data_IF_500996735245
#
_entry.id   IF_500996735245
#
_cell.length_a   1.000
_cell.length_b   1.000
_cell.length_c   1.000
_cell.angle_alpha   90.00
_cell.angle_beta   90.00
_cell.angle_gamma   90.00
#
_symmetry.space_group_name_H-M   'P 1'
#
loop_
_entity.id
_entity.type
_entity.pdbx_description
1 polymer ?
#
# COMPACT_ATOMS: atom_id res chain seq x y z
N UNK A 1 -17.56 -18.07 5.19
CA UNK A 1 -17.64 -16.86 5.96
C UNK A 1 -18.24 -16.04 5.06
N UNK A 2 -18.96 -15.26 5.77
CA UNK A 2 -19.86 -14.38 5.14
C UNK A 2 -19.58 -12.68 5.19
N UNK A 3 -19.17 -12.14 3.92
CA UNK A 3 -18.60 -11.19 3.29
C UNK A 3 -19.11 -10.17 3.28
N UNK A 4 -19.48 -8.76 3.39
CA UNK A 4 -19.77 -7.95 3.09
C UNK A 4 -18.90 -7.01 2.31
N UNK A 5 -19.51 -7.13 1.10
CA UNK A 5 -18.63 -5.77 0.36
C UNK A 5 -19.36 -4.56 -0.07
N UNK A 6 -18.89 -3.41 0.32
CA UNK A 6 -19.07 -2.23 0.55
C UNK A 6 -18.33 -0.92 -0.41
N UNK A 7 -19.28 -1.27 -1.59
CA UNK A 7 -18.70 0.29 -3.11
C UNK A 7 -18.53 -0.70 -3.98
N UNK A 8 -18.84 -0.57 -5.23
CA UNK A 8 -18.87 -1.16 -6.50
C UNK A 8 -18.45 -0.17 -7.57
N UNK A 9 -17.66 0.47 -7.03
CA UNK A 9 -16.78 1.16 -8.04
C UNK A 9 -15.94 0.50 -8.60
N UNK A 10 -14.97 1.58 -9.76
CA UNK A 10 -14.36 0.74 -10.61
C UNK A 10 -13.29 -0.46 -9.69
N UNK A 11 -12.68 0.25 -8.44
CA UNK A 11 -11.98 -1.30 -7.55
C UNK A 11 -12.48 -1.64 -7.31
N UNK A 12 -13.96 -1.71 -6.43
CA UNK A 12 -14.86 -2.28 -6.04
C UNK A 12 -15.34 -3.86 -6.86
N UNK A 13 -15.39 -3.55 -8.60
CA UNK A 13 -15.85 -4.64 -9.29
C UNK A 13 -14.69 -5.44 -9.48
N UNK A 14 -13.37 -4.49 -9.31
CA UNK A 14 -12.36 -5.77 -8.95
C UNK A 14 -12.31 -6.80 -7.79
N UNK A 15 -12.71 -6.45 -7.15
CA UNK A 15 -12.93 -6.90 -5.40
C UNK A 15 -13.96 -8.46 -5.66
N UNK A 16 -14.92 -7.97 -5.91
CA UNK A 16 -16.44 -8.55 -6.50
C UNK A 16 -15.95 -9.80 -7.38
N UNK A 17 -14.85 -9.57 -8.52
CA UNK A 17 -14.90 -10.61 -9.33
C UNK A 17 -13.64 -11.43 -8.24
N UNK A 18 -12.67 -11.36 -7.52
CA UNK A 18 -11.79 -11.84 -6.81
C UNK A 18 -12.57 -12.83 -5.84
N UNK A 19 -13.97 -11.71 -4.93
CA UNK A 19 -14.42 -12.45 -3.93
C UNK A 19 -15.37 -13.42 -4.35
N UNK A 20 -15.37 -13.83 -5.70
CA UNK A 20 -16.39 -15.06 -6.56
C UNK A 20 -15.50 -16.11 -6.84
N UNK A 21 -14.53 -15.50 -6.70
CA UNK A 21 -13.58 -16.92 -7.14
C UNK A 21 -13.00 -17.57 -5.78
N UNK A 22 -13.33 -16.71 -4.55
CA UNK A 22 -12.78 -17.78 -3.09
C UNK A 22 -13.85 -18.32 -2.68
N UNK A 23 -14.94 -18.49 -3.12
CA UNK A 23 -16.22 -19.15 -2.72
C UNK A 23 -17.16 -18.62 -1.44
N UNK A 24 -16.86 -17.02 -1.14
CA UNK A 24 -17.71 -16.75 0.12
C UNK A 24 -19.36 -16.48 -0.37
N UNK A 25 -19.82 -16.68 1.04
CA UNK A 25 -21.13 -16.49 1.01
C UNK A 25 -21.28 -14.89 1.04
N UNK A 26 -21.06 -14.17 -0.48
CA UNK A 26 -20.53 -12.48 -0.36
C UNK A 26 -22.10 -11.51 -0.75
N UNK A 27 -22.41 -10.71 0.43
CA UNK A 27 -23.06 -9.93 0.14
C UNK A 27 -22.81 -8.69 -0.16
N UNK A 28 -23.30 -7.83 -0.80
CA UNK A 28 -23.03 -6.59 -1.46
C UNK A 28 -23.88 -4.72 -1.04
N UNK A 29 -22.89 -4.19 -1.31
CA UNK A 29 -23.74 -3.14 -1.22
C UNK A 29 -23.01 -1.74 -1.81
N UNK A 30 -23.99 -1.08 -2.55
CA UNK A 30 -23.42 0.19 -2.93
C UNK A 30 -24.68 1.13 -3.28
N UNK A 31 -24.45 2.81 -2.78
CA UNK A 31 -25.71 3.60 -2.58
C UNK A 31 -26.31 3.86 -4.39
N UNK A 32 -25.05 3.43 -5.22
CA UNK A 32 -25.96 3.74 -6.73
C UNK A 32 -26.57 2.32 -6.86
N UNK A 33 -28.24 2.06 -6.86
CA UNK A 33 -29.17 0.85 -7.33
C UNK A 33 -28.89 0.49 -8.38
N UNK A 34 -28.09 1.03 -9.75
CA UNK A 34 -27.97 0.98 -10.74
C UNK A 34 -26.52 -0.32 -10.87
N UNK A 35 -26.07 0.01 -10.20
CA UNK A 35 -24.69 -0.68 -9.62
C UNK A 35 -25.09 -2.27 -9.72
N UNK A 36 -26.23 -2.28 -8.51
CA UNK A 36 -26.62 -3.43 -7.89
C UNK A 36 -27.35 -4.21 -9.02
N UNK A 37 -28.67 -4.03 -10.04
CA UNK A 37 -29.67 -4.18 -10.62
C UNK A 37 -29.19 -5.67 -11.30
N UNK A 38 -27.67 -5.85 -12.12
CA UNK A 38 -27.62 -6.89 -12.14
C UNK A 38 -26.50 -7.89 -11.42
N UNK A 39 -26.78 -8.11 -9.78
CA UNK A 39 -25.97 -9.04 -9.26
C UNK A 39 -26.48 -10.27 -8.98
N UNK A 40 -26.18 -11.21 -8.72
CA UNK A 40 -26.93 -12.48 -7.88
C UNK A 40 -26.94 -12.55 -6.64
N UNK A 41 -25.96 -11.87 -6.36
CA UNK A 41 -25.58 -11.35 -4.44
C UNK A 41 -26.45 -10.76 -4.20
N UNK A 42 -27.17 -11.17 -2.88
CA UNK A 42 -28.23 -10.36 -1.87
C UNK A 42 -27.76 -9.27 -1.72
N UNK A 43 -28.19 -7.98 -2.02
CA UNK A 43 -27.64 -6.32 -2.22
C UNK A 43 -28.29 -5.29 -1.57
N UNK A 44 -28.11 -4.66 -1.25
CA UNK A 44 -28.72 -3.44 -0.91
C UNK A 44 -28.08 -1.95 -0.98
N UNK A 45 -28.63 -0.88 -0.90
CA UNK A 45 -28.07 0.61 -1.01
C UNK A 45 -27.91 1.05 0.08
N UNK A 46 -27.86 0.18 0.93
CA UNK A 46 -27.44 0.35 2.76
C UNK A 46 -27.23 -0.61 3.46
N UNK A 47 -25.56 -0.43 3.65
CA UNK A 47 -24.90 -1.39 4.18
C UNK A 47 -24.93 -1.78 5.50
N UNK A 48 -25.81 -0.76 6.40
CA UNK A 48 -26.01 -1.07 7.72
C UNK A 48 -26.94 -2.74 7.87
N UNK A 49 -28.03 -2.90 6.55
CA UNK A 49 -29.03 -3.32 6.66
C UNK A 49 -28.56 -5.07 6.24
N UNK A 50 -27.41 -5.10 5.77
CA UNK A 50 -27.02 -6.23 5.31
C UNK A 50 -25.35 -6.73 6.54
N UNK A 51 -25.16 -5.51 7.97
CA UNK A 51 -23.96 -5.39 8.17
C UNK A 51 -24.43 -7.19 9.82
N UNK A 52 -25.35 -7.00 10.36
CA UNK A 52 -25.85 -7.83 11.26
C UNK A 52 -25.45 -9.43 10.79
N UNK A 53 -25.67 -9.83 9.78
CA UNK A 53 -25.20 -10.85 9.03
C UNK A 53 -23.49 -11.26 8.32
N UNK A 54 -23.06 -10.48 8.32
CA UNK A 54 -21.67 -10.37 8.07
C UNK A 54 -20.53 -11.11 9.24
N UNK A 55 -19.73 -11.66 8.61
CA UNK A 55 -18.57 -11.95 9.54
C UNK A 55 -17.01 -11.01 9.19
N UNK A 56 -17.18 -10.70 7.86
CA UNK A 56 -16.20 -9.50 7.78
C UNK A 56 -17.12 -8.36 6.81
N UNK A 57 -16.19 -7.29 6.79
CA UNK A 57 -16.52 -6.46 5.87
C UNK A 57 -15.52 -6.02 4.91
N UNK A 58 -15.69 -5.99 3.81
CA UNK A 58 -14.68 -5.09 2.86
C UNK A 58 -14.92 -3.80 2.34
N UNK A 59 -14.68 -3.27 2.54
CA UNK A 59 -14.65 -1.30 2.26
C UNK A 59 -13.69 -0.31 1.37
N UNK A 60 -14.76 -0.61 0.07
CA UNK A 60 -14.09 -0.44 -1.15
C UNK A 60 -14.98 0.82 -1.37
N UNK A 61 -15.17 2.07 -0.79
CA UNK A 61 -15.75 3.21 -1.03
C UNK A 61 -14.66 4.17 -1.56
N UNK A 62 -15.08 5.38 -1.24
CA UNK A 62 -14.44 6.90 -1.29
C UNK A 62 -13.90 6.91 0.18
N UNK A 63 -12.63 7.40 0.29
CA UNK A 63 -11.44 7.59 1.64
C UNK A 63 -12.30 7.89 2.46
N UNK A 64 -12.87 9.14 2.12
CA UNK A 64 -14.54 9.96 3.23
C UNK A 64 -15.13 8.97 3.94
N UNK A 65 -15.39 7.95 3.39
CA UNK A 65 -16.55 7.12 4.04
C UNK A 65 -15.74 5.40 4.93
N UNK A 66 -14.77 5.58 4.57
CA UNK A 66 -13.91 4.58 5.49
C UNK A 66 -13.75 4.78 6.77
N UNK A 67 -13.52 5.56 7.42
CA UNK A 67 -13.79 5.63 8.58
C UNK A 67 -15.36 5.33 9.59
N UNK A 68 -15.93 6.19 8.51
CA UNK A 68 -17.46 5.37 9.74
C UNK A 68 -17.71 3.99 9.45
N UNK A 69 -17.18 3.35 8.49
CA UNK A 69 -17.98 2.37 7.66
C UNK A 69 -17.19 1.27 8.52
N UNK A 70 -16.27 1.74 8.41
CA UNK A 70 -15.13 0.41 9.13
C UNK A 70 -15.09 0.21 10.88
N UNK A 71 -15.43 1.96 11.34
CA UNK A 71 -15.58 1.84 13.06
C UNK A 71 -17.07 0.66 13.42
N UNK A 72 -17.98 1.30 12.39
CA UNK A 72 -19.51 0.81 12.75
C UNK A 72 -19.47 -0.85 12.26
N UNK A 73 -18.15 -1.47 11.57
CA UNK A 73 -18.21 -2.59 11.45
C UNK A 73 -17.22 -3.12 12.62
N UNK A 74 -16.10 -2.44 13.17
CA UNK A 74 -15.49 -2.99 14.62
C UNK A 74 -15.98 -3.12 15.47
N UNK A 75 -17.26 -1.83 16.10
CA UNK A 75 -17.98 -1.62 16.88
C UNK A 75 -19.29 -2.98 17.25
N UNK A 76 -19.11 -3.47 15.87
CA UNK A 76 -20.10 -5.05 15.77
C UNK A 76 -19.37 -6.05 16.29
N UNK A 77 -18.05 -5.87 16.42
CA UNK A 77 -17.09 -7.18 16.42
C UNK A 77 -17.21 -7.84 14.79
N UNK A 78 -17.15 -7.35 13.69
CA UNK A 78 -17.03 -7.47 12.44
C UNK A 78 -15.33 -7.47 12.05
N UNK A 79 -14.71 -8.33 11.98
CA UNK A 79 -13.17 -8.10 10.41
C UNK A 79 -13.02 -6.94 9.83
N UNK A 80 -12.19 -6.25 9.10
CA UNK A 80 -12.65 -5.55 8.68
C UNK A 80 -11.19 -5.52 7.18
N UNK A 81 -11.18 -5.33 6.19
CA UNK A 81 -10.70 -5.38 4.76
C UNK A 81 -10.91 -3.47 4.72
N UNK A 82 -10.14 -2.68 4.53
CA UNK A 82 -10.64 -1.11 4.50
C UNK A 82 -9.53 -1.18 3.24
N UNK A 83 -9.98 -0.24 1.81
CA UNK A 83 -9.05 0.02 1.06
C UNK A 83 -8.04 1.21 1.49
N UNK A 84 -6.87 1.30 0.50
CA UNK A 84 -5.96 2.70 0.97
C UNK A 84 -6.77 3.92 -0.09
N UNK A 85 -6.51 4.97 1.01
CA UNK A 85 -5.62 5.51 2.10
C UNK A 85 -6.77 4.71 3.11
N UNK A 86 -6.52 4.29 4.38
CA UNK A 86 -7.46 3.55 5.47
C UNK A 86 -8.11 4.89 5.61
N UNK A 87 -7.70 6.08 5.83
CA UNK A 87 -8.59 7.18 6.10
C UNK A 87 -8.14 8.33 5.61
N UNK A 88 -9.14 9.28 5.60
CA UNK A 88 -8.40 10.51 5.05
C UNK A 88 -7.27 11.43 6.05
N UNK A 89 -7.64 11.06 7.08
CA UNK A 89 -6.37 11.71 8.32
C UNK A 89 -5.52 10.50 9.28
N UNK A 90 -3.83 10.03 9.27
CA UNK A 90 -3.89 9.55 10.14
C UNK A 90 -4.37 9.02 11.85
N UNK A 91 -4.83 10.22 12.01
CA UNK A 91 -5.55 10.22 13.25
C UNK A 91 -6.28 9.32 13.57
N UNK A 92 -7.56 9.53 12.58
CA UNK A 92 -8.80 8.76 12.25
C UNK A 92 -8.16 7.03 12.31
N UNK A 93 -7.04 6.64 11.20
CA UNK A 93 -6.46 5.34 11.20
C UNK A 93 -6.17 4.61 12.90
N UNK A 94 -5.09 5.74 13.41
CA UNK A 94 -5.03 4.97 14.08
C UNK A 94 -5.74 4.87 15.49
N UNK A 95 -6.94 5.24 14.97
CA UNK A 95 -8.38 5.19 16.09
C UNK A 95 -9.15 3.94 15.75
N UNK A 96 -8.81 4.04 14.64
CA UNK A 96 -9.44 2.06 13.73
C UNK A 96 -8.61 1.02 14.51
N UNK A 97 -6.83 1.37 14.40
CA UNK A 97 -6.29 0.51 14.76
C UNK A 97 -6.30 0.07 15.93
N UNK A 98 -6.77 0.87 16.91
CA UNK A 98 -6.82 1.00 18.61
C UNK A 98 -8.30 -0.22 19.05
N UNK A 99 -9.39 0.63 18.02
CA UNK A 99 -10.70 0.18 18.42
C UNK A 99 -10.55 -1.42 17.72
N UNK A 100 -10.23 -1.74 16.58
CA UNK A 100 -9.51 -3.24 16.14
C UNK A 100 -9.00 -4.15 16.92
N UNK A 101 -8.16 -3.74 17.73
CA UNK A 101 -7.29 -4.13 18.75
C UNK A 101 -8.32 -4.45 20.13
N UNK A 102 -8.76 -3.43 20.62
CA UNK A 102 -9.72 -3.40 21.55
C UNK A 102 -11.50 -4.46 21.73
N UNK A 103 -11.68 -4.78 20.37
CA UNK A 103 -12.84 -5.77 19.77
C UNK A 103 -12.14 -6.96 19.31
N UNK A 104 -10.76 -7.31 19.03
CA UNK A 104 -10.35 -8.41 19.11
C UNK A 104 -10.45 -8.76 17.63
N UNK A 105 -10.55 -8.11 16.82
CA UNK A 105 -11.28 -7.89 15.27
C UNK A 105 -9.76 -7.68 14.45
N UNK A 106 -9.63 -8.25 13.48
CA UNK A 106 -8.38 -7.81 12.47
C UNK A 106 -8.86 -6.43 11.39
N UNK A 107 -8.25 -5.83 11.34
CA UNK A 107 -8.30 -4.65 10.36
C UNK A 107 -7.16 -4.90 9.53
N UNK A 108 -7.46 -5.03 8.59
CA UNK A 108 -6.31 -5.07 7.00
C UNK A 108 -6.79 -3.62 6.28
N UNK A 109 -5.44 -3.25 5.82
CA UNK A 109 -5.40 -2.03 4.71
C UNK A 109 -5.33 -2.57 3.34
N UNK A 110 -6.04 -2.52 2.29
CA UNK A 110 -6.02 -2.47 0.83
C UNK A 110 -4.41 -2.09 0.31
N UNK A 111 -3.54 -1.94 0.79
CA UNK A 111 -2.03 -1.87 0.31
C UNK A 111 -1.61 -3.26 -0.37
N UNK A 112 -2.12 -3.81 -1.79
CA UNK A 112 -2.18 -4.68 -2.71
C UNK A 112 -0.41 -4.91 -3.05
N UNK A 113 -0.05 -3.88 -3.25
CA UNK A 113 1.36 -4.17 -3.59
C UNK A 113 2.41 -4.97 -2.84
N UNK A 114 2.14 -5.20 -1.64
CA UNK A 114 2.80 -6.31 -0.58
C UNK A 114 2.17 -7.39 -1.05
N UNK A 115 1.46 -7.79 -2.04
CA UNK A 115 1.09 -8.87 -2.62
C UNK A 115 1.47 -9.55 -3.95
N UNK A 116 2.02 -8.42 -4.60
CA UNK A 116 2.47 -8.34 -5.54
C UNK A 116 3.78 -10.00 -5.82
N UNK A 117 3.81 -11.02 -6.57
CA UNK A 117 4.69 -11.55 -6.80
C UNK A 117 6.16 -11.01 -6.67
N UNK A 118 6.43 -10.22 -7.29
CA UNK A 118 7.34 -9.06 -7.22
C UNK A 118 7.98 -8.81 -5.75
N UNK A 119 7.35 -8.09 -5.26
CA UNK A 119 7.31 -7.39 -4.27
C UNK A 119 8.00 -8.60 -3.28
N UNK A 120 7.25 -9.82 -3.25
CA UNK A 120 7.57 -10.67 -2.32
C UNK A 120 8.69 -11.39 -2.59
N UNK A 121 9.18 -11.07 -3.98
CA UNK A 121 10.19 -11.73 -4.21
C UNK A 121 11.79 -10.85 -3.50
N UNK A 122 11.44 -9.52 -3.94
CA UNK A 122 12.22 -8.38 -3.58
C UNK A 122 12.41 -8.56 -1.53
N UNK A 123 11.25 -8.82 -1.07
CA UNK A 123 11.25 -9.18 0.48
C UNK A 123 11.78 -10.23 0.93
N UNK A 124 11.92 -11.19 0.58
CA UNK A 124 12.37 -12.26 0.67
C UNK A 124 13.94 -11.98 0.26
N UNK A 125 14.24 -11.50 -0.69
CA UNK A 125 15.82 -11.32 -0.91
C UNK A 125 16.59 -10.33 -0.55
N UNK A 126 15.91 -9.65 0.46
CA UNK A 126 16.26 -8.44 1.49
C UNK A 126 16.48 -9.29 2.97
N UNK A 127 15.25 -10.15 3.29
CA UNK A 127 15.40 -10.55 4.49
C UNK A 127 16.68 -11.72 4.45
N UNK A 128 17.12 -12.91 3.61
CA UNK A 128 17.68 -13.35 3.20
C UNK A 128 19.36 -12.96 3.17
N UNK A 129 19.49 -11.06 3.54
CA UNK A 129 20.62 -10.36 3.21
C UNK A 129 21.42 -10.80 1.74
N UNK A 130 20.48 -11.02 0.83
CA UNK A 130 21.04 -11.02 -0.30
C UNK A 130 21.87 -9.41 -1.06
N UNK A 131 21.67 -8.73 -0.55
CA UNK A 131 22.45 -6.93 -0.46
C UNK A 131 23.22 -6.62 0.31
N UNK A 132 23.23 -7.12 1.12
CA UNK A 132 23.62 -6.64 2.84
C UNK A 132 22.69 -5.81 3.53
N UNK A 133 22.98 -5.01 4.05
CA UNK A 133 22.58 -3.74 4.78
C UNK A 133 21.95 -3.10 3.53
N UNK A 134 20.52 -2.45 3.66
CA UNK A 134 19.87 -1.66 2.75
C UNK A 134 20.59 -0.29 2.93
N UNK A 135 20.47 0.37 2.36
CA UNK A 135 21.63 2.15 2.02
C UNK A 135 20.61 2.86 1.84
N UNK A 136 19.69 2.95 0.66
CA UNK A 136 18.92 3.44 0.18
C UNK A 136 17.38 2.82 -1.05
N UNK A 137 17.02 3.59 -1.08
CA UNK A 137 15.57 2.93 -2.46
C UNK A 137 15.25 3.88 -3.34
N UNK A 138 14.70 3.73 -4.04
CA UNK A 138 14.08 4.71 -5.21
C UNK A 138 12.78 3.77 -5.71
N UNK A 139 11.77 4.67 -5.77
CA UNK A 139 10.19 4.19 -6.05
C UNK A 139 9.58 5.20 -7.09
N UNK A 140 9.17 4.86 -7.75
CA UNK A 140 8.52 5.62 -8.92
C UNK A 140 6.73 5.13 -8.74
N UNK A 141 5.98 5.92 -9.37
CA UNK A 141 4.53 5.38 -9.59
C UNK A 141 4.25 6.64 -10.72
N UNK A 142 4.29 6.49 -11.67
CA UNK A 142 4.52 7.24 -12.76
C UNK A 142 3.63 6.73 -14.86
N UNK A 143 2.70 7.58 -14.79
CA UNK A 143 2.31 7.51 -16.26
C UNK A 143 1.49 8.29 -16.94
N UNK A 144 1.22 8.87 -17.89
CA UNK A 144 0.23 9.69 -18.29
C UNK A 144 -0.75 8.95 -18.33
N UNK A 145 -1.60 10.04 -17.76
CA UNK A 145 -2.94 9.42 -16.77
C UNK A 145 -4.02 10.82 -16.69
N UNK A 146 -5.37 10.75 -16.43
CA UNK A 146 -5.98 10.85 -16.16
C UNK A 146 -6.32 11.40 -14.25
N UNK A 147 -5.59 12.74 -13.97
CA UNK A 147 -5.67 12.65 -12.42
C UNK A 147 -6.61 11.74 -11.65
N UNK A 148 -6.43 11.48 -10.66
CA UNK A 148 -8.01 11.37 -9.75
C UNK A 148 -8.64 12.22 -9.49
N UNK A 149 -9.80 12.28 -9.17
CA UNK A 149 -10.76 13.43 -8.89
C UNK A 149 -11.15 13.70 -7.01
N UNK A 150 -10.53 12.29 -6.70
CA UNK A 150 -10.32 12.36 -4.86
C UNK A 150 -9.55 12.43 -3.67
N UNK A 151 -8.66 12.63 -4.76
CA UNK A 151 -6.97 12.95 -3.83
C UNK A 151 -5.90 12.82 -4.82
N UNK A 152 -4.88 13.73 -3.95
CA UNK A 152 -3.52 14.39 -5.57
C UNK A 152 -2.91 12.99 -5.23
N UNK A 153 -2.01 12.90 -6.11
CA UNK A 153 -1.18 11.75 -6.38
C UNK A 153 -0.21 11.28 -5.18
N UNK A 154 0.59 11.89 -4.18
CA UNK A 154 1.39 11.68 -3.21
C UNK A 154 0.35 10.78 -2.23
N UNK A 155 -1.14 10.88 -1.99
CA UNK A 155 -2.00 10.10 -1.21
C UNK A 155 -2.49 9.04 -2.05
N UNK A 156 -2.66 9.15 -3.13
CA UNK A 156 -3.48 7.99 -3.57
C UNK A 156 -2.33 7.22 -4.93
N UNK A 157 -1.25 7.46 -4.95
CA UNK A 157 -0.37 6.68 -6.08
C UNK A 157 0.94 6.23 -4.73
N UNK A 158 1.79 7.53 -4.60
CA UNK A 158 2.78 7.67 -3.54
C UNK A 158 2.76 6.54 -2.18
N UNK A 159 1.31 6.95 -1.76
CA UNK A 159 1.17 5.59 -0.72
C UNK A 159 1.41 4.35 -0.49
N UNK A 160 1.22 4.13 -2.21
CA UNK A 160 1.36 2.48 -2.42
C UNK A 160 3.03 2.28 -1.75
N UNK A 161 3.78 3.02 -2.43
CA UNK A 161 5.35 3.15 -2.19
C UNK A 161 6.18 3.73 -0.86
N UNK A 162 5.36 4.12 -0.47
CA UNK A 162 5.71 4.69 0.98
C UNK A 162 5.08 3.67 1.80
N UNK A 163 4.11 2.67 1.84
CA UNK A 163 3.75 1.49 2.46
C UNK A 163 4.67 0.64 2.22
N UNK A 164 5.39 -0.05 0.77
CA UNK A 164 6.03 -0.44 0.53
C UNK A 164 7.40 -0.63 0.92
N UNK A 165 7.86 0.36 0.55
CA UNK A 165 9.41 0.66 1.65
C UNK A 165 9.65 0.54 3.02
N UNK A 166 8.41 1.23 3.80
CA UNK A 166 8.49 0.64 5.29
C UNK A 166 8.01 -0.72 5.43
N UNK A 167 7.33 -1.26 4.89
CA UNK A 167 7.60 -2.44 4.95
C UNK A 167 8.56 -3.76 5.07
N UNK A 168 9.68 -3.07 3.47
CA UNK A 168 10.35 -3.55 3.08
C UNK A 168 11.62 -3.62 3.79
N UNK A 169 11.83 -2.18 4.72
CA UNK A 169 12.42 -1.89 5.65
C UNK A 169 12.56 -2.35 6.89
N UNK A 170 11.32 -2.84 7.29
CA UNK A 170 10.86 -3.01 8.82
C UNK A 170 10.79 -2.30 9.54
N UNK A 171 10.69 -0.98 9.17
CA UNK A 171 10.41 0.32 10.29
C UNK A 171 9.96 1.76 9.33
N UNK A 172 9.55 2.48 9.93
CA UNK A 172 8.74 3.75 9.64
C UNK A 172 9.69 4.86 9.54
N UNK A 173 9.09 5.96 8.38
CA UNK A 173 10.56 6.76 8.26
C UNK A 173 10.25 7.95 9.38
N UNK A 174 11.39 8.47 9.84
CA UNK A 174 11.44 9.87 11.05
C UNK A 174 11.07 10.79 10.21
N UNK A 175 11.26 11.30 9.05
CA UNK A 175 11.01 12.35 8.63
C UNK A 175 10.97 12.50 7.06
N UNK A 176 10.19 13.66 6.36
CA UNK A 176 10.24 13.59 4.63
C UNK A 176 10.62 15.07 4.73
N UNK A 177 11.04 14.89 3.42
CA UNK A 177 11.16 16.49 2.65
C UNK A 177 10.37 16.08 1.02
N UNK A 178 9.82 17.14 1.06
CA UNK A 178 8.75 16.87 -0.07
C UNK A 178 8.64 18.08 -0.97
N UNK A 179 8.27 17.58 -2.19
CA UNK A 179 7.69 18.93 -3.33
C UNK A 179 6.36 18.26 -3.90
N UNK A 180 5.46 18.42 -3.68
CA UNK A 180 4.07 18.57 -4.16
C UNK A 180 3.79 19.72 -5.04
N UNK A 181 2.86 19.55 -6.38
CA UNK A 181 2.77 20.38 -7.30
C UNK A 181 1.08 20.07 -8.16
N UNK A 182 0.62 21.34 -7.66
CA UNK A 182 -0.70 21.35 -8.70
C UNK A 182 -0.41 22.09 -10.14
N UNK A 183 0.11 21.41 -11.01
CA UNK A 183 -0.17 22.27 -12.25
C UNK A 183 -1.04 22.04 -13.04
N UNK A 184 -2.10 21.39 -12.67
CA UNK A 184 -3.81 21.34 -13.24
C UNK A 184 -4.84 22.45 -12.81
N UNK A 185 -3.99 22.84 -11.73
CA UNK A 185 -4.72 24.40 -10.68
C UNK A 185 -6.29 23.46 -10.26
N UNK A 186 -6.01 22.06 -9.54
CA UNK A 186 -6.87 21.29 -9.24
C UNK A 186 -7.44 21.64 -7.54
N UNK A 187 -6.39 22.39 -6.98
CA UNK A 187 -6.34 22.18 -4.93
C UNK A 187 -5.76 20.71 -4.83
N UNK A 188 -5.05 20.18 -5.70
CA UNK A 188 -4.79 18.62 -5.45
C UNK A 188 -3.26 18.28 -6.21
N UNK A 189 -2.81 17.76 -5.33
CA UNK A 189 -1.30 17.45 -6.51
C UNK A 189 -1.32 16.24 -7.81
N UNK A 190 -0.44 16.97 -8.58
CA UNK A 190 -0.41 15.90 -9.91
C UNK A 190 0.27 15.08 -10.32
N UNK A 191 1.66 15.96 -9.02
CA UNK A 191 2.94 15.58 -9.45
C UNK A 191 3.53 16.14 -8.07
N UNK A 192 4.19 14.67 -7.48
CA UNK A 192 4.65 14.40 -5.73
C UNK A 192 5.90 14.00 -6.07
N UNK A 193 7.21 14.47 -5.47
CA UNK A 193 8.51 14.17 -4.66
C UNK A 193 8.55 13.91 -3.18
N UNK A 194 9.40 12.83 -2.69
CA UNK A 194 8.94 12.37 -1.28
C UNK A 194 10.63 11.54 -1.26
N UNK A 195 11.57 12.58 -0.44
CA UNK A 195 12.68 11.69 0.08
C UNK A 195 12.61 11.72 1.54
N UNK A 196 12.54 10.44 1.81
CA UNK A 196 11.82 9.84 3.29
C UNK A 196 13.45 9.13 4.32
N UNK A 197 13.27 9.76 4.98
CA UNK A 197 14.70 9.70 5.76
C UNK A 197 14.44 8.61 7.26
N UNK A 198 14.96 7.19 6.92
CA UNK A 198 15.03 6.47 8.34
C UNK A 198 16.03 6.39 9.22
N UNK A 199 16.59 7.48 9.45
CA UNK A 199 17.81 7.54 9.63
C UNK A 199 19.19 7.32 9.18
N UNK A 200 19.85 6.18 9.43
CA UNK A 200 21.13 5.74 8.27
C UNK A 200 20.91 5.42 6.86
N UNK A 201 18.97 5.41 6.75
CA UNK A 201 18.71 4.62 5.60
C UNK A 201 17.59 6.01 4.84
N UNK A 202 17.58 5.48 3.65
CA UNK A 202 16.93 6.75 2.87
C UNK A 202 16.17 6.20 1.52
N UNK A 203 14.66 7.14 0.84
CA UNK A 203 14.54 6.69 0.19
C UNK A 203 13.71 7.95 -0.37
N UNK A 204 13.39 7.48 -1.93
CA UNK A 204 12.96 8.69 -2.68
C UNK A 204 11.48 7.98 -3.46
N UNK A 205 10.62 8.61 -3.38
CA UNK A 205 9.27 7.93 -4.12
C UNK A 205 9.20 9.20 -4.61
N UNK A 206 8.41 8.84 -6.33
CA UNK A 206 7.83 9.56 -6.65
C UNK A 206 6.49 9.06 -7.46
N UNK A 207 5.56 9.96 -7.46
CA UNK A 207 4.43 9.81 -8.33
C UNK A 207 3.99 10.87 -9.02
N UNK A 208 3.62 10.66 -10.58
CA UNK A 208 3.33 11.86 -11.32
C UNK A 208 2.17 11.13 -12.61
N UNK A 209 1.30 12.26 -12.79
CA UNK A 209 0.17 11.99 -13.99
C UNK A 209 0.48 12.43 -15.46
N UNK A 210 1.96 12.96 -15.17
CA UNK A 210 2.53 13.55 -16.81
C UNK A 210 3.11 12.44 -17.77
N UNK A 211 4.58 11.82 -17.09
CA UNK A 211 5.44 10.84 -17.68
C UNK A 211 4.59 9.99 -19.24
N UNK A 212 5.16 10.49 -20.37
CA UNK A 212 4.89 9.87 -21.24
C UNK A 212 4.92 8.78 -21.17
N UNK A 213 6.00 7.78 -20.39
CA UNK A 213 6.12 6.49 -20.37
C UNK A 213 6.03 6.33 -18.93
N UNK A 214 4.87 4.69 -19.15
CA UNK A 214 4.54 4.65 -17.47
C UNK A 214 5.64 3.90 -16.82
N UNK A 215 6.27 4.07 -15.50
CA UNK A 215 6.73 3.53 -14.40
C UNK A 215 6.40 3.22 -13.37
N UNK A 216 6.62 1.94 -12.94
CA UNK A 216 6.22 1.23 -11.55
C UNK A 216 7.46 0.49 -11.32
N UNK A 217 7.93 0.83 -10.64
CA UNK A 217 9.50 0.52 -10.13
C UNK A 217 9.75 0.59 -8.40
N UNK A 218 10.73 -0.57 -8.50
CA UNK A 218 11.36 -0.34 -6.79
C UNK A 218 13.08 -0.70 -7.10
N UNK A 219 13.68 0.28 -6.63
CA UNK A 219 15.19 -0.18 -6.81
C UNK A 219 15.49 0.44 -4.85
N UNK A 220 16.42 -0.85 -4.95
CA UNK A 220 17.22 -1.31 -3.25
C UNK A 220 18.54 -0.96 -3.78
N UNK A 221 19.53 -0.27 -3.19
CA UNK A 221 20.58 -0.44 -3.20
C UNK A 221 21.33 -0.68 -1.60
N UNK A 222 22.09 -1.69 -1.79
CA UNK A 222 22.43 -2.10 -0.10
C UNK A 222 24.35 -2.06 -0.09
N UNK A 223 24.65 -2.40 0.60
CA UNK A 223 25.77 -2.51 1.31
C UNK A 223 26.69 -3.52 0.08
N UNK A 224 26.16 -4.77 -0.22
CA UNK A 224 26.87 -5.88 -1.14
C UNK A 224 26.02 -5.67 -2.64
N UNK A 225 24.92 -5.62 -2.64
CA UNK A 225 24.40 -5.58 -4.00
C UNK A 225 22.91 -4.63 -4.13
N UNK A 226 22.57 -4.78 -5.03
CA UNK A 226 20.91 -4.13 -5.42
C UNK A 226 20.48 -5.16 -5.86
N UNK A 227 19.06 -4.56 -5.97
CA UNK A 227 17.60 -5.44 -6.67
C UNK A 227 16.73 -3.75 -7.43
N UNK A 228 16.68 -4.60 -8.53
CA UNK A 228 15.69 -3.98 -9.54
C UNK A 228 14.45 -4.34 -9.68
N UNK A 229 13.35 -3.69 -9.27
CA UNK A 229 12.05 -4.14 -9.45
C UNK A 229 11.12 -3.64 -10.17
N UNK A 230 10.85 -4.48 -11.67
CA UNK A 230 9.89 -3.61 -12.16
C UNK A 230 8.31 -4.15 -12.47
N UNK A 231 7.42 -3.82 -11.98
CA UNK A 231 5.82 -3.92 -11.72
C UNK A 231 5.41 -3.87 -13.32
N UNK A 232 6.11 -3.29 -14.50
CA UNK A 232 5.36 -3.45 -15.80
C UNK A 232 5.94 -4.32 -16.48
N UNK A 233 7.24 -4.53 -16.25
CA UNK A 233 7.88 -5.58 -17.19
C UNK A 233 6.92 -7.36 -17.35
N UNK A 234 7.20 -7.93 -18.75
CA UNK A 234 6.85 -8.77 -18.89
C UNK A 234 7.39 -9.89 -18.36
N UNK A 235 8.86 -9.57 -18.53
CA UNK A 235 10.08 -10.72 -18.14
C UNK A 235 11.08 -9.80 -17.19
N UNK A 236 11.58 -11.17 -16.10
CA UNK A 236 12.63 -10.92 -15.40
C UNK A 236 12.25 -9.59 -14.60
N UNK A 237 11.50 -9.24 -14.20
CA UNK A 237 10.61 -8.40 -13.40
C UNK A 237 11.28 -7.93 -12.65
N UNK A 238 12.08 -8.63 -11.47
CA UNK A 238 13.18 -8.21 -10.66
C UNK A 238 14.62 -9.23 -11.01
N UNK A 239 15.72 -8.43 -10.58
CA UNK A 239 16.73 -8.68 -10.71
C UNK A 239 17.28 -8.25 -9.73
N UNK A 240 18.59 -9.25 -9.02
CA UNK A 240 19.47 -9.14 -8.50
C UNK A 240 20.98 -9.01 -8.67
N UNK A 241 21.48 -7.97 -8.42
CA UNK A 241 22.94 -7.70 -8.59
C UNK A 241 24.08 -7.60 -7.53
N UNK A 242 24.90 -8.22 -7.94
CA UNK A 242 25.83 -8.53 -7.17
C UNK A 242 26.98 -7.26 -7.46
N UNK A 243 26.73 -5.88 -7.29
CA UNK A 243 27.58 -4.80 -7.85
C UNK A 243 27.88 -4.56 -6.21
N UNK A 244 29.10 -4.00 -6.17
CA UNK A 244 29.54 -3.62 -4.50
C UNK A 244 30.68 -2.61 -4.14
N UNK A 245 30.29 -1.75 -3.82
CA UNK A 245 31.57 -0.76 -3.28
C UNK A 245 32.70 -1.44 -2.12
N UNK A 246 33.81 -1.32 -2.49
CA UNK A 246 35.29 -2.30 -1.65
C UNK A 246 36.17 -1.42 -1.71
N UNK A 247 36.49 -1.53 -0.82
CA UNK A 247 38.20 -0.84 -0.43
C UNK A 247 39.15 -1.57 -0.70
N UNK A 248 40.02 -1.06 -1.95
CA UNK A 248 41.03 -1.78 -2.09
C UNK A 248 42.01 -1.78 -1.06
N UNK A 249 43.35 -2.34 -1.55
CA UNK A 249 44.73 -2.41 -0.65
C UNK A 249 45.14 -0.74 0.21
N UNK A 250 45.24 0.22 -0.40
CA UNK A 250 45.33 1.44 -0.69
C UNK A 250 44.17 2.30 0.59
N UNK A 251 43.25 1.40 0.70
CA UNK A 251 41.87 2.23 1.53
C UNK A 251 41.18 2.80 0.46
N UNK A 252 41.27 2.97 -0.96
CA UNK A 252 40.28 3.48 -1.83
C UNK A 252 39.33 2.70 -2.09
N UNK A 253 38.11 3.36 -2.23
CA UNK A 253 36.81 3.12 -2.51
C UNK A 253 36.59 2.51 -4.40
N UNK A 254 36.22 1.22 -4.74
CA UNK A 254 36.95 1.02 -6.00
C UNK A 254 35.22 0.92 -6.04
N UNK A 255 34.48 0.72 -7.22
CA UNK A 255 33.05 -0.01 -7.99
C UNK A 255 33.78 -1.33 -8.34
N UNK A 256 32.75 -2.27 -8.09
CA UNK A 256 32.68 -3.62 -8.48
C UNK A 256 31.47 -4.15 -8.63
N UNK A 257 31.91 -4.95 -10.23
CA UNK A 257 30.31 -5.41 -10.83
C UNK A 257 31.03 -6.81 -10.52
N UNK A 258 29.62 -7.38 -9.99
CA UNK A 258 28.78 -8.84 -10.01
C UNK A 258 28.15 -9.33 -10.90
N UNK A 259 27.48 -10.44 -10.64
CA UNK A 259 27.04 -11.18 -11.55
C UNK A 259 25.29 -10.21 -11.35
N UNK A 260 24.33 -11.07 -12.37
CA UNK A 260 23.09 -10.20 -12.44
C UNK A 260 22.60 -11.63 -12.54
N UNK A 261 21.05 -11.49 -12.11
CA UNK A 261 20.61 -12.83 -11.82
C UNK A 261 19.06 -12.48 -11.56
N UNK A 262 18.17 -12.93 -12.75
CA UNK A 262 16.54 -13.04 -12.21
C UNK A 262 15.92 -13.36 -10.69
N UNK A 263 15.41 -13.10 -10.07
CA UNK A 263 14.86 -13.74 -9.06
C UNK A 263 13.40 -14.15 -9.68
N UNK A 264 13.17 -15.44 -9.08
CA UNK A 264 11.96 -15.93 -9.33
C UNK A 264 10.56 -15.14 -8.80
N UNK A 265 9.60 -14.34 -9.22
CA UNK A 265 8.75 -14.17 -9.11
C UNK A 265 7.20 -14.21 -10.05
N UNK A 266 7.02 -15.55 -9.11
CA UNK A 266 6.13 -16.24 -9.18
C UNK A 266 4.85 -16.47 -8.19
N UNK A 267 3.47 -16.03 -8.52
CA UNK A 267 2.17 -16.15 -7.58
C UNK A 267 0.75 -16.05 -8.02
N UNK A 268 -0.02 -15.82 -7.29
CA UNK A 268 -1.45 -15.47 -7.58
C UNK A 268 -1.05 -13.83 -7.69
N UNK A 269 -2.65 -14.03 -8.53
CA UNK A 269 -3.26 -12.49 -9.08
C UNK A 269 -3.26 -11.51 -7.49
N UNK A 270 -2.49 -10.28 -7.32
CA UNK A 270 -2.06 -9.78 -6.23
C UNK A 270 -3.12 -9.66 -4.94
N UNK A 271 -4.55 -8.94 -6.10
CA UNK A 271 -5.61 -8.77 -5.05
C UNK A 271 -6.60 -10.12 -4.52
N UNK A 272 -6.49 -11.12 -5.14
CA UNK A 272 -6.85 -12.72 -5.01
C UNK A 272 -5.86 -13.05 -3.59
N UNK A 273 -4.88 -12.73 -3.61
CA UNK A 273 -3.90 -13.34 -2.72
C UNK A 273 -4.25 -12.62 -1.45
N UNK A 274 -4.35 -10.96 -1.28
CA UNK A 274 -4.55 -10.34 -0.29
C UNK A 274 -6.18 -10.65 0.58
N UNK A 275 -7.44 -10.86 -1.01
CA UNK A 275 -8.21 -11.17 -0.08
C UNK A 275 -8.54 -12.71 0.98
N UNK A 276 -7.24 -13.71 0.08
CA UNK A 276 -7.43 -15.08 0.77
C UNK A 276 -6.98 -14.60 1.80
N UNK A 277 -5.36 -13.75 2.05
CA UNK A 277 -4.88 -13.34 3.78
C UNK A 277 -6.25 -13.16 4.30
N UNK A 278 -6.56 -11.98 4.06
CA UNK A 278 -7.87 -11.60 5.14
C UNK A 278 -8.35 -12.60 5.67
N UNK A 279 -9.35 -13.63 4.44
CA UNK A 279 -9.97 -14.49 4.89
C UNK A 279 -9.49 -15.41 6.02
N UNK A 280 -8.62 -15.80 5.57
CA UNK A 280 -7.26 -16.72 6.83
C UNK A 280 -7.06 -16.02 8.26
N UNK A 281 -6.66 -15.04 8.17
CA UNK A 281 -6.29 -13.83 9.16
C UNK A 281 -7.60 -13.62 10.24
N UNK A 282 -8.72 -13.41 9.48
CA UNK A 282 -10.19 -13.58 9.81
C UNK A 282 -10.77 -14.93 10.87
N UNK A 283 -10.56 -16.12 10.09
CA UNK A 283 -10.37 -17.49 10.66
C UNK A 283 -9.35 -17.77 12.05
N UNK A 284 -8.23 -17.06 11.76
CA UNK A 284 -7.29 -17.55 12.79
C UNK A 284 -7.38 -16.61 14.23
N UNK A 285 -8.30 -15.14 14.27
CA UNK A 285 -8.73 -13.97 14.67
C UNK A 285 -7.20 -13.09 14.65
N UNK A 286 -5.86 -13.51 13.85
CA UNK A 286 -4.49 -12.84 13.77
C UNK A 286 -4.49 -12.34 12.57
N UNK A 287 -3.86 -10.72 12.92
CA UNK A 287 -3.22 -10.07 11.19
C UNK A 287 -2.37 -11.11 10.61
N UNK A 288 -2.19 -11.05 9.85
CA UNK A 288 -0.91 -11.77 8.74
C UNK A 288 0.67 -11.17 8.98
N UNK A 289 1.47 -11.42 9.12
CA UNK A 289 2.67 -10.90 8.99
C UNK A 289 2.98 -9.72 7.57
N UNK A 290 2.15 -10.67 6.71
CA UNK A 290 2.55 -9.84 5.38
C UNK A 290 1.75 -8.67 5.07
N UNK A 291 0.93 -8.82 5.53
CA UNK A 291 -0.52 -7.44 5.63
C UNK A 291 -0.14 -6.34 5.96
N UNK A 292 -0.61 -5.32 5.14
CA UNK A 292 -0.62 -4.39 6.37
C UNK A 292 -1.86 -4.16 7.53
N UNK A 293 -1.76 -4.48 8.20
CA UNK A 293 -2.69 -3.96 9.64
C UNK A 293 -3.31 -2.58 9.41
N UNK A 294 -4.28 -1.96 10.69
CA UNK A 294 -4.74 -0.81 10.79
C UNK A 294 -3.29 0.34 10.96
N UNK A 295 -2.50 -0.43 11.92
CA UNK A 295 -0.96 0.53 12.35
C UNK A 295 -0.22 1.06 11.14
N UNK A 296 -0.21 0.05 10.13
CA UNK A 296 0.89 0.37 8.95
C UNK A 296 -0.18 0.97 8.46
N UNK A 297 -1.15 0.94 7.96
CA UNK A 297 -1.67 1.81 7.12
C UNK A 297 -1.80 3.48 7.56
N UNK A 298 -2.47 3.21 8.81
CA UNK A 298 -2.61 4.70 9.91
C UNK A 298 -0.80 5.78 9.60
N UNK A 299 0.37 4.47 9.38
CA UNK A 299 1.38 5.34 9.68
C UNK A 299 1.57 5.64 8.09
N UNK A 300 1.23 4.95 6.56
CA UNK A 300 1.17 5.49 5.12
C UNK A 300 0.74 6.77 5.13
N UNK A 301 -0.34 6.74 5.73
CA UNK A 301 -0.86 8.42 5.81
C UNK A 301 -0.45 9.77 6.78
N UNK A 302 0.30 8.89 8.00
CA UNK A 302 1.09 10.09 8.27
C UNK A 302 2.17 10.31 7.89
N UNK A 303 2.75 9.74 7.13
CA UNK A 303 4.21 9.93 6.16
C UNK A 303 3.45 11.06 4.74
N UNK A 304 1.98 10.78 4.56
CA UNK A 304 1.94 11.94 3.85
C UNK A 304 1.47 13.04 3.82
N UNK A 305 0.59 12.74 5.20
CA UNK A 305 0.06 14.31 6.06
C UNK A 305 1.66 15.16 6.22
N UNK A 306 2.84 14.21 6.73
CA UNK A 306 3.88 14.78 6.67
C UNK A 306 4.79 15.55 5.63
N UNK A 307 4.04 15.14 4.60
CA UNK A 307 4.97 15.26 3.24
C UNK A 307 4.44 16.19 3.00
N UNK A 308 3.12 16.66 2.63
CA UNK A 308 2.05 17.72 2.71
C UNK A 308 2.50 19.01 3.52
N UNK A 309 2.68 19.08 4.69
CA UNK A 309 3.51 19.57 5.66
C UNK A 309 4.40 20.59 5.16
N UNK A 310 5.39 19.39 4.39
CA UNK A 310 7.02 19.44 4.47
C UNK A 310 6.97 20.14 2.71
N UNK A 311 6.01 20.42 1.72
CA UNK A 311 5.78 21.10 0.89
C UNK A 311 5.58 22.61 1.00
N UNK A 312 4.35 22.30 2.02
CA UNK A 312 4.04 23.65 2.35
C UNK A 312 5.24 24.45 2.98
N UNK A 313 5.85 23.88 3.64
CA UNK A 313 7.13 24.79 4.84
C UNK A 313 8.20 24.87 4.36
N UNK A 314 8.76 24.03 3.20
CA UNK A 314 9.73 23.94 2.43
C UNK A 314 10.82 23.59 3.15
N UNK A 315 10.44 22.49 4.29
CA UNK A 315 11.34 22.40 5.09
C UNK A 315 11.07 20.69 5.14
N UNK A 316 12.39 19.99 6.12
CA UNK A 316 12.29 19.00 6.34
C UNK A 316 11.08 19.05 7.58
N UNK A 317 10.30 17.89 7.42
CA UNK A 317 8.98 17.45 8.70
C UNK A 317 9.09 16.10 9.26
N UNK A 318 9.54 16.39 10.55
CA UNK A 318 9.30 15.31 11.18
C UNK A 318 7.45 14.28 10.90
N UNK A 319 8.00 12.81 10.99
CA UNK A 319 6.82 11.67 10.82
C UNK A 319 5.99 11.51 12.27
N UNK A 320 5.30 12.46 12.72
CA UNK A 320 4.24 11.90 14.02
C UNK A 320 3.73 10.64 14.00
N UNK A 321 4.20 10.00 14.71
CA UNK A 321 3.60 8.54 15.26
C UNK A 321 3.42 8.22 16.30
N UNK A 322 2.22 7.65 16.97
CA UNK A 322 1.49 7.50 18.02
C UNK A 322 2.62 6.40 19.07
N UNK A 323 3.11 6.89 20.00
CA UNK A 323 4.28 6.48 20.72
C UNK A 323 3.68 4.64 21.84
#
# INVERSE_FOLDING_TARGET
MRVLQVGLGRFGQSHLRSWRKLAVDLRVCDRDPSRLAALEEPSSTDWRALLEDAECVDVVTSATSHQEIARVALERGKHVLVEKPITPTAREGFGLATLARERGCVLQVGHVFRFAPEARAVERAVRSGAIGQIRYALGHFMSFKRPRTDGGLAISDGVHLVDLVSWIFGKQPIAVTAVLRDYLGRGMDDAATLALDYGEQSALVEAACFPPEPRRDLHLMGSEGAISCDFLADADRVKLYGHAHKQDAHGVWVASEGPVRALHAAGEEPLLAELRTFLEACKSGRPAPEAADGVAGACAVAVIEAAERSAREGRRVEVELPS
#
